data_IF_855656910812
#
_entry.id   IF_855656910812
#
_cell.length_a   1.000
_cell.length_b   1.000
_cell.length_c   1.000
_cell.angle_alpha   90.00
_cell.angle_beta   90.00
_cell.angle_gamma   90.00
#
_symmetry.space_group_name_H-M   'P 1'
#
loop_
_entity.id
_entity.type
_entity.pdbx_description
1 polymer ?
#
# COMPACT_ATOMS: atom_id res chain seq x y z
N UNK A 1 11.69 -21.40 -9.95
CA UNK A 1 9.84 -20.92 -9.77
C UNK A 1 10.08 -20.75 -7.98
N UNK A 2 9.86 -19.35 -7.74
CA UNK A 2 9.84 -18.95 -6.41
C UNK A 2 8.02 -19.40 -5.88
N UNK A 3 7.92 -20.08 -5.07
CA UNK A 3 6.61 -20.40 -4.38
C UNK A 3 6.08 -19.43 -3.82
N UNK A 4 4.98 -19.40 -3.74
CA UNK A 4 4.76 -18.67 -2.71
C UNK A 4 4.55 -18.96 -1.64
N UNK A 5 4.66 -18.74 -0.62
CA UNK A 5 4.74 -18.70 0.97
C UNK A 5 3.61 -18.25 2.14
N UNK A 6 2.68 -17.47 1.50
CA UNK A 6 2.29 -16.87 2.10
C UNK A 6 1.30 -15.48 1.85
N UNK A 7 -0.07 -15.37 1.70
CA UNK A 7 -0.78 -14.50 0.67
C UNK A 7 -2.05 -14.06 2.05
N UNK A 8 -1.65 -12.65 1.51
CA UNK A 8 -2.79 -12.06 2.49
C UNK A 8 -4.15 -11.21 1.32
N UNK A 9 -5.18 -11.45 1.48
CA UNK A 9 -6.01 -10.65 1.08
C UNK A 9 -6.94 -9.45 1.31
N UNK A 10 -6.86 -8.46 0.64
CA UNK A 10 -7.11 -7.38 1.32
C UNK A 10 -8.14 -6.79 0.91
N UNK A 11 -9.56 -7.16 1.59
CA UNK A 11 -10.81 -7.05 1.44
C UNK A 11 -11.67 -6.11 2.14
N UNK A 12 -12.08 -4.80 0.98
CA UNK A 12 -13.36 -4.02 1.38
C UNK A 12 -14.88 -5.25 1.90
N UNK A 13 -15.11 -4.71 3.45
CA UNK A 13 -16.14 -5.68 3.56
C UNK A 13 -17.76 -4.48 3.09
N UNK A 14 -17.22 -3.12 3.28
CA UNK A 14 -18.52 -2.31 2.94
C UNK A 14 -18.12 -1.13 1.75
N UNK A 15 -19.12 -1.60 0.53
CA UNK A 15 -18.78 -0.98 -0.60
C UNK A 15 -19.35 0.62 -0.28
N UNK A 16 -19.75 1.27 0.44
CA UNK A 16 -20.05 2.56 0.87
C UNK A 16 -19.08 2.70 1.55
N UNK A 17 -18.28 2.73 1.96
CA UNK A 17 -16.79 2.86 3.32
C UNK A 17 -15.71 2.54 2.49
N UNK A 18 -14.79 3.28 1.45
CA UNK A 18 -13.99 3.11 1.03
C UNK A 18 -12.54 3.22 1.74
N UNK A 19 -12.66 3.04 2.92
CA UNK A 19 -11.47 3.29 4.50
C UNK A 19 -11.66 2.45 5.31
N UNK A 20 -12.35 1.31 5.01
CA UNK A 20 -12.29 -0.13 5.72
C UNK A 20 -11.83 -1.09 5.26
N UNK A 21 -10.82 -2.24 5.71
CA UNK A 21 -10.46 -3.31 4.71
C UNK A 21 -10.25 -4.29 6.72
N UNK A 22 -10.32 -5.68 5.90
CA UNK A 22 -9.82 -6.43 6.28
C UNK A 22 -8.99 -7.12 5.64
N UNK A 23 -7.51 -7.70 6.16
CA UNK A 23 -6.41 -8.36 6.14
C UNK A 23 -6.79 -9.54 6.03
N UNK A 24 -7.12 -10.98 5.21
CA UNK A 24 -7.49 -12.03 5.63
C UNK A 24 -6.37 -13.35 5.42
N UNK A 25 -5.63 -14.02 5.85
CA UNK A 25 -5.10 -15.43 5.38
C UNK A 25 -5.77 -16.12 5.61
N UNK A 26 -5.81 -17.55 4.76
CA UNK A 26 -6.58 -18.40 4.42
C UNK A 26 -8.20 -18.69 5.06
N UNK A 27 -8.92 -17.12 4.45
CA UNK A 27 -9.94 -16.93 4.42
C UNK A 27 -10.83 -16.23 5.46
N UNK A 28 -9.26 -15.97 6.87
CA UNK A 28 -10.02 -15.56 7.96
C UNK A 28 -9.06 -14.37 8.33
N UNK A 29 -10.19 -13.11 8.74
CA UNK A 29 -9.54 -11.82 9.18
C UNK A 29 -8.47 -12.14 10.56
N UNK A 30 -7.07 -11.18 10.00
CA UNK A 30 -6.04 -11.77 10.54
C UNK A 30 -5.74 -10.05 11.18
N UNK A 31 -6.01 -9.30 10.33
CA UNK A 31 -5.37 -7.73 10.29
C UNK A 31 -6.97 -6.34 9.73
N UNK A 32 -7.21 -5.34 10.47
CA UNK A 32 -8.04 -4.37 9.80
C UNK A 32 -7.31 -3.32 9.83
N UNK A 33 -7.52 -2.66 8.22
CA UNK A 33 -7.33 -1.26 7.91
C UNK A 33 -8.22 -0.22 7.91
N UNK A 34 -7.76 0.82 8.71
CA UNK A 34 -8.79 1.76 9.13
C UNK A 34 -7.83 3.27 8.20
N UNK A 35 -8.48 3.82 7.49
CA UNK A 35 -7.62 4.98 6.60
C UNK A 35 -8.99 6.35 7.32
N UNK A 36 -7.83 6.87 8.21
CA UNK A 36 -8.15 8.44 8.66
C UNK A 36 -8.44 9.53 7.75
N UNK A 37 -9.09 10.25 7.85
CA UNK A 37 -8.51 11.50 7.01
C UNK A 37 -9.42 12.62 7.67
N UNK A 38 -7.99 13.30 8.60
CA UNK A 38 -8.30 14.45 9.38
C UNK A 38 -8.98 15.99 8.12
N UNK A 39 -9.47 17.00 8.68
CA UNK A 39 -10.38 18.04 7.72
C UNK A 39 -8.64 18.76 7.31
N UNK A 40 -7.76 19.09 8.26
CA UNK A 40 -6.46 19.41 7.61
C UNK A 40 -5.35 18.59 7.73
N UNK A 41 -5.42 17.88 7.72
CA UNK A 41 -4.26 16.72 7.70
C UNK A 41 -4.13 15.83 6.65
N UNK A 42 -3.13 15.12 6.27
CA UNK A 42 -2.84 14.16 5.32
C UNK A 42 -3.32 13.16 6.14
N UNK A 43 -3.98 12.25 4.95
CA UNK A 43 -4.84 10.83 5.66
C UNK A 43 -3.51 10.04 6.38
N UNK A 44 -3.93 9.45 7.17
CA UNK A 44 -3.30 8.33 7.56
C UNK A 44 -4.07 6.97 7.66
N UNK A 45 -3.13 5.94 7.39
CA UNK A 45 -3.63 4.29 7.19
C UNK A 45 -3.01 3.44 8.44
N UNK A 46 -3.91 2.85 9.46
CA UNK A 46 -3.53 2.63 10.59
C UNK A 46 -4.03 0.91 10.49
N UNK A 47 -3.52 0.19 11.06
CA UNK A 47 -3.64 -1.23 10.75
C UNK A 47 -3.21 -2.04 11.75
N UNK A 48 -4.44 -2.43 12.19
CA UNK A 48 -5.07 -2.81 13.56
C UNK A 48 -4.72 -4.45 13.44
N UNK A 49 -5.13 -4.92 14.74
CA UNK A 49 -4.84 -6.57 15.23
C UNK A 49 -6.21 -6.67 16.55
N UNK A 50 -6.49 -7.88 16.00
CA UNK A 50 -8.03 -8.23 17.06
C UNK A 50 -9.31 -7.77 16.97
N UNK A 51 -9.41 -6.49 16.31
CA UNK A 51 -10.56 -5.98 15.53
C UNK A 51 -10.30 -4.75 15.12
N UNK A 52 -11.57 -4.03 14.72
CA UNK A 52 -11.50 -3.14 13.48
C UNK A 52 -10.98 -1.64 14.40
N UNK A 53 -10.84 -1.81 16.15
CA UNK A 53 -11.02 -0.72 16.92
C UNK A 53 -9.30 -1.52 17.83
N UNK A 54 -8.76 -2.71 17.47
CA UNK A 54 -7.64 -2.82 18.35
C UNK A 54 -6.28 -1.90 18.35
N UNK A 55 -5.66 -2.46 18.93
CA UNK A 55 -4.09 -1.93 18.94
C UNK A 55 -3.67 -2.00 17.64
N UNK A 56 -3.41 -0.54 17.53
CA UNK A 56 -2.36 -0.57 16.38
C UNK A 56 -0.96 -1.35 16.07
N UNK A 57 -0.66 -2.04 15.07
CA UNK A 57 0.54 -2.96 15.01
C UNK A 57 1.51 -1.56 13.85
N UNK A 58 1.02 -1.29 12.90
CA UNK A 58 2.03 0.09 11.78
C UNK A 58 0.73 0.87 11.37
N UNK A 59 1.16 1.73 11.19
CA UNK A 59 0.64 2.69 10.08
C UNK A 59 1.17 3.81 8.71
N UNK A 60 0.56 4.30 8.48
CA UNK A 60 1.38 5.01 7.30
C UNK A 60 0.31 6.22 7.10
N UNK A 61 1.32 6.96 6.95
CA UNK A 61 0.85 8.40 7.00
C UNK A 61 1.31 9.54 5.67
N UNK A 62 0.22 9.92 4.79
CA UNK A 62 0.41 10.43 3.31
C UNK A 62 0.94 11.93 3.75
N UNK A 63 1.74 12.33 2.78
CA UNK A 63 3.15 13.41 3.09
C UNK A 63 2.11 14.69 2.12
N UNK A 64 1.85 15.70 2.19
CA UNK A 64 1.01 16.57 1.78
C UNK A 64 1.76 16.92 0.08
N UNK A 65 3.08 17.24 -0.13
CA UNK A 65 4.20 17.73 -1.14
C UNK A 65 4.84 16.67 -1.66
N UNK A 66 4.50 15.11 -0.67
CA UNK A 66 5.91 14.79 -1.62
C UNK A 66 4.86 13.37 -2.19
N UNK A 67 5.60 12.47 -3.19
CA UNK A 67 4.80 11.28 -3.81
C UNK A 67 5.30 9.77 -3.30
N UNK A 68 5.58 10.35 -1.70
CA UNK A 68 5.98 9.48 -0.93
C UNK A 68 4.68 9.56 0.25
N UNK A 69 5.02 9.07 1.10
CA UNK A 69 4.53 8.72 2.61
C UNK A 69 5.81 8.53 3.80
N UNK A 70 4.82 8.23 5.15
CA UNK A 70 5.66 7.41 6.26
C UNK A 70 5.01 6.27 6.60
N UNK A 71 6.37 5.55 6.70
CA UNK A 71 5.86 4.37 7.69
C UNK A 71 6.22 4.18 9.25
N UNK A 72 5.34 3.54 9.98
CA UNK A 72 5.59 2.69 11.45
C UNK A 72 5.28 1.74 11.52
N UNK A 73 6.28 0.98 12.33
CA UNK A 73 5.61 -0.49 12.60
C UNK A 73 5.19 -0.17 14.66
N UNK A 74 4.20 -0.38 15.27
CA UNK A 74 4.12 -0.14 16.70
C UNK A 74 3.00 1.03 16.55
N UNK A 75 2.74 1.47 17.44
CA UNK A 75 1.46 2.13 17.73
C UNK A 75 1.66 3.58 17.24
N UNK A 76 1.11 4.30 16.69
CA UNK A 76 1.92 5.86 15.95
C UNK A 76 1.50 6.86 17.17
N UNK A 77 0.61 6.83 17.65
CA UNK A 77 0.24 7.43 18.69
C UNK A 77 1.19 7.68 20.17
N UNK A 78 2.09 6.93 20.33
CA UNK A 78 2.94 6.53 21.42
C UNK A 78 4.46 6.97 20.94
N UNK A 79 4.24 7.15 19.49
CA UNK A 79 5.67 7.31 18.86
C UNK A 79 6.06 9.16 18.23
N UNK A 80 7.54 9.38 18.64
CA UNK A 80 7.90 11.10 17.90
C UNK A 80 7.58 10.61 16.72
N UNK A 81 7.92 11.58 16.15
CA UNK A 81 7.81 11.73 14.42
C UNK A 81 9.09 11.16 13.70
N UNK A 82 10.08 11.27 14.60
CA UNK A 82 11.87 10.85 13.98
C UNK A 82 11.98 9.48 13.65
N UNK A 83 10.76 8.69 14.21
CA UNK A 83 10.49 6.91 14.57
C UNK A 83 10.34 6.49 12.77
N UNK A 84 9.85 7.35 12.59
CA UNK A 84 8.70 7.21 11.34
C UNK A 84 9.48 7.01 9.77
N UNK A 85 9.31 5.75 9.12
CA UNK A 85 10.34 5.67 8.13
C UNK A 85 9.81 5.83 6.84
N UNK A 86 10.72 7.00 6.45
CA UNK A 86 9.77 7.58 5.09
C UNK A 86 10.07 6.36 3.97
N UNK A 87 9.11 6.48 2.98
CA UNK A 87 8.27 5.97 2.09
C UNK A 87 8.89 6.46 0.59
N UNK A 88 9.92 6.84 -0.22
CA UNK A 88 10.56 8.05 -0.72
C UNK A 88 10.25 7.50 -2.43
N UNK A 89 9.23 8.05 -3.39
CA UNK A 89 9.66 7.19 -4.76
C UNK A 89 11.27 7.71 -5.34
N UNK A 90 11.57 6.84 -5.51
CA UNK A 90 12.65 6.68 -6.43
C UNK A 90 13.02 6.72 -7.78
N UNK A 91 11.46 7.33 -8.40
CA UNK A 91 11.71 7.54 -9.86
C UNK A 91 10.80 8.64 -10.30
N UNK A 92 11.05 9.24 -11.08
CA UNK A 92 10.22 10.20 -11.47
C UNK A 92 8.90 10.23 -12.01
N UNK A 93 8.81 8.78 -12.44
CA UNK A 93 7.51 8.34 -12.75
C UNK A 93 6.73 7.70 -11.71
N UNK A 94 7.25 7.76 -10.57
CA UNK A 94 6.45 6.90 -9.34
C UNK A 94 5.95 5.43 -9.36
N UNK A 95 7.11 4.91 -10.39
CA UNK A 95 7.04 3.43 -10.75
C UNK A 95 7.84 2.12 -9.28
N UNK A 96 8.99 3.46 -8.75
CA UNK A 96 9.33 2.95 -7.78
C UNK A 96 9.68 3.79 -5.83
N UNK A 97 9.45 2.72 -5.07
CA UNK A 97 9.20 3.51 -3.73
C UNK A 97 10.02 2.80 -2.85
N UNK A 98 11.09 3.50 -2.17
CA UNK A 98 11.72 3.48 -1.37
C UNK A 98 11.89 3.17 0.22
N UNK A 99 12.10 2.49 1.25
CA UNK A 99 12.18 2.64 2.45
C UNK A 99 13.52 1.71 3.34
N UNK A 100 13.33 2.13 4.85
CA UNK A 100 14.40 1.12 4.72
C UNK A 100 14.01 0.38 6.44
N UNK A 101 14.66 -0.66 6.56
CA UNK A 101 14.23 -1.60 7.97
C UNK A 101 15.66 -2.58 8.56
N UNK A 102 16.01 -2.51 9.78
CA UNK A 102 17.18 -3.37 10.07
C UNK A 102 18.50 -3.30 9.29
N UNK A 103 18.42 -1.39 9.30
CA UNK A 103 20.09 -1.20 8.32
C UNK A 103 19.87 -1.75 6.69
N UNK A 104 18.54 -2.02 6.28
CA UNK A 104 19.14 -3.04 4.95
C UNK A 104 17.63 -1.80 4.51
N UNK A 105 17.64 -1.71 2.85
CA UNK A 105 16.84 -0.91 1.70
C UNK A 105 16.17 -1.81 1.11
N UNK A 106 14.94 -1.57 0.77
CA UNK A 106 13.67 -2.32 -0.01
C UNK A 106 13.03 -1.57 -0.77
N UNK A 107 13.06 -2.31 -2.22
CA UNK A 107 12.17 -1.11 -2.87
C UNK A 107 10.79 -1.87 -3.42
N UNK A 108 9.67 -1.25 -3.45
CA UNK A 108 8.74 -1.25 -4.10
C UNK A 108 8.40 -1.04 -5.86
N UNK A 109 8.41 -1.52 -6.42
CA UNK A 109 8.53 -1.69 -8.13
C UNK A 109 7.60 -1.87 -8.45
N UNK A 110 7.05 -1.19 -9.69
CA UNK A 110 6.03 -1.91 -10.39
C UNK A 110 6.25 -2.55 -11.42
N UNK A 111 5.71 -3.87 -11.59
CA UNK A 111 5.82 -4.82 -11.96
C UNK A 111 4.42 -5.09 -12.95
N UNK A 112 5.36 -6.12 -14.05
CA UNK A 112 3.60 -6.35 -15.57
C UNK A 112 4.13 -7.97 -15.89
N UNK A 113 4.68 -8.64 -14.56
CA UNK A 113 5.47 -10.02 -15.13
C UNK A 113 3.81 -10.83 -15.07
N UNK A 114 3.32 -10.93 -15.93
CA UNK A 114 2.41 -12.29 -15.75
C UNK A 114 3.04 -13.16 -14.55
N UNK A 115 4.10 -13.87 -15.04
CA UNK A 115 4.40 -14.87 -13.95
C UNK A 115 3.75 -14.74 -12.23
N UNK A 116 3.90 -13.66 -11.95
CA UNK A 116 4.22 -13.21 -10.39
C UNK A 116 2.39 -12.91 -10.79
N UNK A 117 1.29 -12.85 -11.52
CA UNK A 117 0.05 -12.73 -11.42
C UNK A 117 -0.61 -11.31 -12.16
N UNK A 118 0.91 -10.49 -12.11
CA UNK A 118 0.73 -8.89 -12.74
C UNK A 118 -0.24 -9.32 -13.83
N UNK A 119 -1.37 -7.65 -13.57
CA UNK A 119 -1.97 -7.96 -14.98
C UNK A 119 -1.79 -6.55 -16.13
N UNK A 120 -2.21 -6.15 -17.19
CA UNK A 120 -1.73 -5.83 -18.36
C UNK A 120 -0.97 -4.08 -17.87
N UNK A 121 -0.62 -3.56 -19.02
CA UNK A 121 0.05 -2.32 -18.80
C UNK A 121 -0.47 -1.01 -18.04
N UNK A 122 -1.41 -0.86 -17.52
CA UNK A 122 -2.39 0.32 -16.49
C UNK A 122 -2.46 -0.64 -15.19
N UNK A 123 -1.84 -1.80 -14.86
CA UNK A 123 -2.02 -2.31 -13.99
C UNK A 123 -0.86 -1.71 -12.35
N UNK A 124 -1.12 -1.41 -11.36
CA UNK A 124 -0.87 -0.97 -10.15
C UNK A 124 -0.36 -1.75 -9.48
N UNK A 125 0.56 -3.12 -9.73
CA UNK A 125 0.77 -4.14 -9.61
C UNK A 125 2.35 -3.49 -9.02
N UNK A 126 3.04 -4.14 -8.07
CA UNK A 126 4.14 -3.56 -7.39
C UNK A 126 5.20 -5.06 -6.76
N UNK A 127 6.32 -5.45 -7.13
CA UNK A 127 7.24 -5.83 -6.64
C UNK A 127 8.27 -5.67 -5.74
N UNK A 128 8.29 -6.62 -4.09
CA UNK A 128 9.19 -5.86 -3.21
C UNK A 128 10.50 -6.52 -3.27
N UNK A 129 11.46 -6.17 -3.49
CA UNK A 129 13.07 -6.48 -3.59
C UNK A 129 13.97 -5.76 -2.50
N UNK A 130 14.81 -6.77 -1.97
CA UNK A 130 16.18 -5.59 -1.48
C UNK A 130 16.96 -4.84 -2.61
N UNK A 131 17.14 -3.92 -2.18
CA UNK A 131 17.94 -2.94 -3.11
C UNK A 131 19.29 -3.51 -3.56
N UNK A 132 19.69 -4.56 -2.89
CA UNK A 132 20.81 -5.44 -3.00
C UNK A 132 21.00 -6.12 -3.87
N UNK A 133 20.07 -6.69 -3.95
CA UNK A 133 19.84 -7.58 -4.35
C UNK A 133 18.26 -8.05 -5.22
N UNK A 134 18.42 -6.87 -6.33
CA UNK A 134 17.11 -6.98 -7.15
C UNK A 134 16.35 -7.66 -7.72
N UNK A 135 16.79 -8.98 -7.91
CA UNK A 135 16.42 -9.99 -8.71
C UNK A 135 15.79 -10.73 -7.67
N UNK A 136 15.83 -10.54 -6.59
CA UNK A 136 15.32 -11.77 -5.51
C UNK A 136 14.09 -10.97 -5.19
N UNK A 137 12.90 -11.94 -6.00
CA UNK A 137 11.37 -11.12 -5.42
C UNK A 137 11.34 -11.16 -3.86
N UNK A 138 11.02 -10.51 -2.99
CA UNK A 138 10.31 -10.54 -1.47
C UNK A 138 9.00 -10.90 -1.55
N UNK A 139 8.25 -10.28 -1.95
CA UNK A 139 6.91 -10.24 -2.12
C UNK A 139 6.28 -9.35 -3.13
N UNK A 140 4.80 -9.25 -3.40
CA UNK A 140 3.74 -8.96 -4.85
C UNK A 140 2.86 -8.00 -4.28
N UNK A 141 2.62 -7.38 -4.60
CA UNK A 141 1.27 -6.65 -4.37
C UNK A 141 0.28 -6.80 -5.60
N UNK A 142 -0.81 -7.55 -5.72
CA UNK A 142 -1.31 -7.52 -7.00
C UNK A 142 -2.75 -6.47 -6.83
N UNK A 143 -3.11 -5.65 -7.86
CA UNK A 143 -4.31 -5.40 -7.17
C UNK A 143 -5.34 -5.65 -7.93
N UNK A 144 -6.66 -5.60 -7.20
CA UNK A 144 -8.11 -6.49 -8.07
C UNK A 144 -8.19 -5.36 -9.14
N UNK A 145 -8.44 -5.73 -9.82
CA UNK A 145 -9.04 -4.88 -10.92
C UNK A 145 -10.68 -5.55 -11.74
N UNK A 146 -11.76 -4.37 -10.88
CA UNK A 146 -12.94 -4.97 -11.21
C UNK A 146 -14.28 -3.87 -10.53
N UNK A 147 -15.02 -3.11 -11.55
CA UNK A 147 -15.71 -2.36 -11.01
C UNK A 147 -16.75 -2.88 -9.83
N UNK A 148 -16.96 -4.19 -9.63
CA UNK A 148 -17.62 -5.41 -8.19
C UNK A 148 -16.90 -5.54 -7.30
N UNK A 149 -15.29 -5.50 -7.64
CA UNK A 149 -14.69 -6.38 -6.82
C UNK A 149 -14.79 -5.65 -4.97
N UNK A 150 -15.40 -6.15 -4.56
CA UNK A 150 -15.14 -5.85 -2.90
C UNK A 150 -13.55 -5.84 -2.50
N UNK A 151 -12.74 -6.67 -3.28
CA UNK A 151 -11.39 -7.05 -3.23
C UNK A 151 -10.64 -5.42 -3.52
N UNK A 152 -9.60 -4.96 -2.61
CA UNK A 152 -8.55 -4.05 -3.33
C UNK A 152 -7.30 -4.61 -3.80
N UNK A 153 -6.91 -5.73 -2.91
CA UNK A 153 -6.06 -6.74 -4.09
C UNK A 153 -5.34 -7.79 -2.79
N UNK A 154 -4.11 -8.04 -3.06
CA UNK A 154 -3.74 -9.29 -2.42
C UNK A 154 -2.11 -9.13 -2.48
N UNK A 155 -1.16 -9.59 -1.00
CA UNK A 155 0.06 -9.09 -1.01
C UNK A 155 0.69 -10.45 -0.39
N UNK A 156 1.58 -11.31 -1.63
CA UNK A 156 1.76 -12.31 -1.58
C UNK A 156 3.37 -11.95 -1.43
N UNK A 157 3.59 -13.26 -0.20
CA UNK A 157 5.45 -13.13 0.05
C UNK A 157 5.94 -14.48 -0.54
N UNK A 158 7.35 -14.11 -1.37
CA UNK A 158 7.93 -15.37 -2.41
C UNK A 158 9.15 -15.76 -0.60
N UNK A 159 9.63 -15.24 0.03
CA UNK A 159 10.19 -15.29 1.15
C UNK A 159 9.85 -15.10 2.59
N UNK A 160 10.45 -15.85 3.57
CA UNK A 160 10.29 -15.62 4.53
C UNK A 160 10.73 -14.56 5.12
N UNK A 161 9.96 -13.63 5.70
CA UNK A 161 10.21 -11.80 6.48
C UNK A 161 10.13 -12.16 8.03
N UNK A 162 10.83 -11.27 8.66
CA UNK A 162 10.68 -10.64 10.20
C UNK A 162 9.44 -10.21 10.03
N UNK A 163 9.18 -10.02 11.14
CA UNK A 163 7.18 -9.40 11.38
C UNK A 163 7.43 -8.30 10.95
N UNK A 164 8.45 -7.52 11.23
CA UNK A 164 8.66 -5.72 11.45
C UNK A 164 8.72 -5.87 9.67
N UNK A 165 9.51 -6.02 9.15
CA UNK A 165 9.59 -6.27 7.46
C UNK A 165 8.08 -6.07 7.22
N UNK A 166 7.95 -7.73 7.08
CA UNK A 166 5.94 -7.78 6.57
C UNK A 166 5.38 -6.47 7.14
N UNK A 167 5.35 -6.17 8.12
CA UNK A 167 4.40 -4.91 8.75
C UNK A 167 4.58 -3.54 8.08
N UNK A 168 6.07 -3.19 8.18
CA UNK A 168 6.64 -2.20 7.15
C UNK A 168 5.98 -2.25 5.70
N UNK A 169 6.68 -3.56 5.13
CA UNK A 169 6.21 -3.60 3.76
C UNK A 169 4.62 -3.44 3.20
N UNK A 170 4.16 -3.87 3.85
CA UNK A 170 2.59 -3.73 4.17
C UNK A 170 1.93 -2.43 4.11
N UNK A 171 2.46 -1.79 5.16
CA UNK A 171 2.03 -0.10 5.40
C UNK A 171 2.38 0.19 4.39
N UNK A 172 3.66 0.36 3.35
CA UNK A 172 4.14 1.03 2.57
C UNK A 172 3.65 0.79 1.40
N UNK A 173 2.92 -0.23 1.22
CA UNK A 173 2.10 -0.53 -0.33
C UNK A 173 0.86 -0.01 -0.15
N UNK A 174 0.38 -0.06 1.45
CA UNK A 174 -0.82 0.55 1.53
C UNK A 174 -0.57 2.38 1.49
N UNK A 175 0.33 2.43 1.64
CA UNK A 175 0.27 4.11 1.43
C UNK A 175 0.97 4.93 -0.15
N UNK A 176 1.25 3.61 -0.61
CA UNK A 176 1.44 3.92 -2.44
C UNK A 176 0.23 4.31 -2.72
N UNK A 177 -0.57 2.93 -2.43
CA UNK A 177 -1.64 2.45 -3.19
C UNK A 177 -2.96 3.93 -2.83
N UNK A 178 -3.18 4.54 -1.57
CA UNK A 178 -4.06 5.59 -1.57
C UNK A 178 -3.79 6.62 -2.06
N UNK A 179 -1.62 7.02 -1.89
CA UNK A 179 -1.71 8.08 -2.38
C UNK A 179 -2.24 7.93 -3.74
N UNK A 180 -1.54 6.85 -4.51
CA UNK A 180 -2.22 6.88 -6.28
C UNK A 180 -3.47 6.86 -6.37
N UNK A 181 -4.11 6.21 -5.82
CA UNK A 181 -5.96 6.39 -5.83
C UNK A 181 -5.83 8.04 -5.50
N UNK A 182 -5.73 8.61 -4.34
CA UNK A 182 -5.97 10.37 -4.24
C UNK A 182 -5.63 10.88 -5.54
N UNK A 183 -4.76 10.78 -5.92
CA UNK A 183 -3.58 11.87 -7.48
C UNK A 183 -4.76 10.99 -8.73
N UNK A 184 -5.12 9.93 -8.82
CA UNK A 184 -6.00 10.06 -9.68
C UNK A 184 -7.38 10.54 -9.87
N UNK A 185 -8.24 10.63 -8.42
CA UNK A 185 -9.37 11.03 -8.51
C UNK A 185 -9.13 12.60 -8.33
N UNK A 186 -8.03 13.36 -8.02
CA UNK A 186 -7.69 14.74 -8.12
C UNK A 186 -7.94 15.00 -9.68
N UNK A 187 -6.81 14.30 -10.26
CA UNK A 187 -6.85 14.27 -12.08
C UNK A 187 -8.72 14.36 -12.68
N UNK A 188 -9.12 13.70 -12.48
CA UNK A 188 -10.53 12.87 -12.53
C UNK A 188 -11.60 14.33 -12.41
N UNK A 189 -11.13 15.20 -11.16
CA UNK A 189 -12.07 16.42 -10.90
C UNK A 189 -11.46 17.24 -11.89
N UNK A 190 -10.44 18.02 -12.79
CA UNK A 190 -10.03 18.81 -13.18
C UNK A 190 -10.44 18.81 -14.46
N UNK A 191 -10.87 17.69 -15.11
CA UNK A 191 -11.37 17.40 -16.82
C UNK A 191 -12.75 17.53 -16.68
N UNK A 192 -13.34 17.86 -15.80
CA UNK A 192 -14.51 17.74 -16.28
C UNK A 192 -15.10 19.72 -16.49
N UNK A 193 -14.52 20.53 -16.00
CA UNK A 193 -14.46 22.33 -16.46
C UNK A 193 -14.06 22.48 -18.11
N UNK A 194 -13.67 21.49 -18.97
CA UNK A 194 -13.46 22.38 -20.30
C UNK A 194 -13.86 22.00 -21.50
N UNK A 195 -15.35 21.72 -21.45
CA UNK A 195 -16.48 21.59 -22.24
C UNK A 195 -17.35 22.46 -22.25
N UNK A 196 -16.89 23.77 -22.81
CA UNK A 196 -17.91 25.31 -23.14
C UNK A 196 -17.69 25.94 -23.38
N UNK A 197 -17.60 25.86 -24.57
CA UNK A 197 -17.15 27.49 -25.25
C UNK A 197 -17.47 27.04 -26.86
N UNK A 198 -18.47 27.52 -27.48
CA UNK A 198 -19.47 27.17 -28.29
C UNK A 198 -20.68 27.61 -29.43
N UNK A 199 -20.71 28.97 -28.90
CA UNK A 199 -21.12 29.63 -29.63
C UNK A 199 -21.11 30.90 -30.87
#
# INVERSE_FOLDING_TARGET
MNSILKTYDIINQNTFRAKHFEVRQNGMPILWINTKSEFFGPPQINIQTQSSNGPIVAAAKLKTMSSGCRVIVGNPDATSKEQWNDVASESFTGKAFGFSCGGRRFLWKRTHQKLLGASSWKSQDFKLVDSSAPDKILAVFIKSSGWTSSESGSLRFYAELGQELELMAMAAILGIEERIRRNNNAGAAGGAAGGGGGA
#
